data_IF_696195601746
#
_entry.id   IF_696195601746
#
_cell.length_a   1.000
_cell.length_b   1.000
_cell.length_c   1.000
_cell.angle_alpha   90.00
_cell.angle_beta   90.00
_cell.angle_gamma   90.00
#
_symmetry.space_group_name_H-M   'P 1'
#
loop_
_entity.id
_entity.type
_entity.pdbx_description
1 polymer ?
#
# COMPACT_ATOMS: atom_id res chain seq x y z
N UNK A 1 85.21 3.56 -12.65
CA UNK A 1 84.32 2.56 -12.57
C UNK A 1 82.50 2.60 -11.98
N UNK A 2 82.94 3.70 -10.88
CA UNK A 2 81.87 4.28 -10.13
C UNK A 2 80.11 4.74 -10.19
N UNK A 3 80.07 5.46 -11.37
CA UNK A 3 78.94 6.53 -11.70
C UNK A 3 78.11 5.77 -12.22
N UNK A 4 78.28 4.38 -13.00
CA UNK A 4 77.08 3.62 -13.43
C UNK A 4 76.41 2.39 -12.36
N UNK A 5 76.98 2.45 -11.06
CA UNK A 5 76.37 1.64 -10.00
C UNK A 5 75.20 2.99 -9.37
N UNK A 6 75.89 4.44 -9.25
CA UNK A 6 74.95 5.42 -8.43
C UNK A 6 73.56 5.32 -9.21
N UNK A 7 72.98 5.55 -10.18
CA UNK A 7 72.18 5.75 -11.22
C UNK A 7 71.09 4.57 -11.54
N UNK A 8 71.77 3.21 -11.17
CA UNK A 8 70.83 2.05 -10.82
C UNK A 8 70.44 2.45 -9.31
N UNK A 9 70.73 2.55 -8.13
CA UNK A 9 70.34 3.10 -6.90
C UNK A 9 69.36 4.14 -6.82
N UNK A 10 69.37 5.62 -8.04
CA UNK A 10 68.43 6.42 -7.76
C UNK A 10 67.16 5.77 -8.38
N UNK A 11 67.20 5.18 -9.91
CA UNK A 11 66.12 4.45 -10.19
C UNK A 11 65.09 3.85 -9.28
N UNK A 12 66.06 2.62 -8.79
CA UNK A 12 65.05 1.92 -7.86
C UNK A 12 64.61 2.50 -6.69
N UNK A 13 64.95 3.77 -6.33
CA UNK A 13 63.91 4.87 -5.18
C UNK A 13 63.11 5.81 -6.54
N UNK A 14 63.29 5.89 -7.41
CA UNK A 14 62.29 6.27 -7.95
C UNK A 14 61.19 5.35 -8.25
N UNK A 15 61.83 4.11 -8.46
CA UNK A 15 60.33 2.93 -9.23
C UNK A 15 59.61 3.04 -7.10
N UNK A 16 60.49 2.59 -6.62
CA UNK A 16 59.68 2.75 -5.34
C UNK A 16 58.81 3.34 -4.48
N UNK A 17 59.02 4.59 -4.53
CA UNK A 17 58.34 5.59 -4.74
C UNK A 17 56.93 5.94 -5.64
N UNK A 18 57.29 5.81 -6.63
CA UNK A 18 55.86 5.60 -7.56
C UNK A 18 55.39 4.33 -7.39
N UNK A 19 55.25 2.81 -6.71
CA UNK A 19 55.18 2.19 -6.18
C UNK A 19 54.33 2.52 -4.71
N UNK A 20 55.26 3.33 -4.03
CA UNK A 20 54.11 4.06 -2.77
C UNK A 20 53.12 5.03 -2.72
N UNK A 21 53.02 5.81 -4.42
CA UNK A 21 52.04 6.44 -4.95
C UNK A 21 50.91 6.01 -5.10
N UNK A 22 51.62 4.99 -6.27
CA UNK A 22 50.22 3.77 -6.55
C UNK A 22 49.36 3.27 -5.46
N UNK A 23 49.77 2.80 -4.31
CA UNK A 23 49.60 2.14 -3.01
C UNK A 23 48.71 3.01 -2.32
N UNK A 24 49.13 4.23 -2.31
CA UNK A 24 48.22 5.27 -1.90
C UNK A 24 47.25 5.31 -2.38
N UNK A 25 46.87 6.04 -3.69
CA UNK A 25 45.72 6.21 -5.05
C UNK A 25 44.78 5.17 -4.85
N UNK A 26 45.29 3.67 -4.92
CA UNK A 26 44.38 2.88 -4.27
C UNK A 26 43.78 2.85 -3.07
N UNK A 27 44.07 3.42 -2.28
CA UNK A 27 43.65 3.51 -0.72
C UNK A 27 43.10 4.67 -0.60
N UNK A 28 42.47 5.57 -1.62
CA UNK A 28 42.44 6.51 -0.98
C UNK A 28 40.90 6.97 -2.47
N UNK A 29 40.78 5.72 -3.60
CA UNK A 29 40.09 5.73 -4.31
C UNK A 29 38.85 4.66 -3.38
N UNK A 30 39.32 3.44 -2.83
CA UNK A 30 38.08 2.41 -1.85
C UNK A 30 37.53 3.21 -1.01
N UNK A 31 38.03 4.92 -0.51
CA UNK A 31 37.43 5.73 0.32
C UNK A 31 36.54 6.41 -0.14
N UNK A 32 36.67 6.96 -1.19
CA UNK A 32 36.29 8.25 -1.56
C UNK A 32 34.83 8.12 -2.71
N UNK A 33 34.71 7.04 -3.10
CA UNK A 33 33.66 6.85 -3.99
C UNK A 33 32.26 7.27 -3.22
N UNK A 34 30.99 7.89 -4.00
CA UNK A 34 29.92 8.21 -3.37
C UNK A 34 29.19 6.49 -3.24
N UNK A 35 28.78 6.10 -4.13
CA UNK A 35 28.63 4.72 -3.87
C UNK A 35 28.28 3.80 -3.02
N UNK A 36 29.78 3.63 -2.31
CA UNK A 36 30.35 3.23 -1.37
C UNK A 36 29.68 3.21 0.02
N UNK A 37 29.49 4.63 0.01
CA UNK A 37 28.50 5.20 1.17
C UNK A 37 27.31 4.84 1.33
N UNK A 38 26.25 5.46 0.15
CA UNK A 38 25.32 4.77 -0.46
C UNK A 38 25.35 3.28 0.10
N UNK A 39 26.16 2.39 -0.05
CA UNK A 39 25.87 0.71 -0.09
C UNK A 39 25.44 0.58 1.48
N UNK A 40 26.73 1.10 2.16
CA UNK A 40 26.87 1.13 3.63
C UNK A 40 25.53 2.08 4.55
N UNK A 41 25.00 3.02 3.96
CA UNK A 41 23.84 3.43 4.65
C UNK A 41 22.42 2.57 4.10
N UNK A 42 22.58 1.71 2.64
CA UNK A 42 21.34 0.81 2.75
C UNK A 42 21.09 -0.18 3.38
N UNK A 43 22.87 -0.69 3.50
CA UNK A 43 22.79 -2.19 4.28
C UNK A 43 22.35 -1.77 6.06
N UNK A 44 22.67 -0.77 6.86
CA UNK A 44 22.51 0.04 8.02
C UNK A 44 20.95 0.22 8.33
N UNK A 45 20.07 0.67 6.92
CA UNK A 45 18.68 0.43 6.81
C UNK A 45 17.95 -0.76 6.76
N UNK A 46 18.65 -1.39 5.71
CA UNK A 46 17.92 -2.75 5.68
C UNK A 46 17.59 -3.23 7.19
N UNK A 47 18.86 -3.62 7.44
CA UNK A 47 18.81 -4.20 9.01
C UNK A 47 18.04 -4.20 10.25
N UNK A 48 17.45 -2.39 9.90
CA UNK A 48 16.66 -1.60 10.87
C UNK A 48 15.14 -2.37 10.67
N UNK A 49 15.13 -2.59 9.44
CA UNK A 49 14.23 -2.86 8.89
C UNK A 49 13.14 -3.98 8.65
N UNK A 50 14.09 -5.21 9.03
CA UNK A 50 13.96 -6.49 9.58
C UNK A 50 13.91 -6.75 10.90
N UNK A 51 14.05 -5.88 11.74
CA UNK A 51 13.85 -5.85 13.20
C UNK A 51 12.69 -6.85 13.56
N UNK A 52 12.21 -8.05 13.58
CA UNK A 52 10.81 -8.34 14.14
C UNK A 52 10.28 -7.14 15.85
N UNK A 53 9.80 -6.75 15.85
CA UNK A 53 9.39 -6.33 17.10
C UNK A 53 8.87 -7.35 18.35
N UNK A 54 9.69 -6.87 19.43
CA UNK A 54 10.10 -7.98 20.44
C UNK A 54 8.78 -7.98 20.89
N UNK A 55 7.95 -9.20 21.36
CA UNK A 55 6.35 -9.39 21.70
C UNK A 55 6.25 -8.99 22.97
N UNK A 56 6.84 -8.46 23.88
CA UNK A 56 6.38 -7.97 25.14
C UNK A 56 5.05 -6.94 24.68
N UNK A 57 4.63 -6.08 23.72
CA UNK A 57 4.18 -5.19 23.85
C UNK A 57 2.87 -5.66 23.15
N UNK A 58 2.34 -6.91 22.59
CA UNK A 58 1.21 -7.57 22.69
C UNK A 58 1.05 -8.04 24.13
N UNK A 59 1.35 -8.45 24.53
CA UNK A 59 0.91 -9.21 26.26
C UNK A 59 0.52 -8.19 27.36
N UNK A 60 1.20 -6.80 27.12
CA UNK A 60 1.11 -5.98 27.83
C UNK A 60 -0.38 -4.97 27.39
N UNK A 61 -0.88 -5.14 26.28
CA UNK A 61 -2.11 -4.82 25.53
C UNK A 61 -3.19 -5.78 25.95
N UNK A 62 -3.01 -6.95 26.10
CA UNK A 62 -3.97 -8.01 26.40
C UNK A 62 -4.78 -8.00 27.62
N UNK A 63 -3.38 -7.43 29.22
CA UNK A 63 -3.66 -7.56 30.45
C UNK A 63 -4.22 -6.16 31.05
N UNK A 64 -4.46 -5.16 30.35
CA UNK A 64 -4.93 -4.01 30.67
C UNK A 64 -6.14 -4.41 30.09
N UNK A 65 -6.78 -4.80 28.74
CA UNK A 65 -8.10 -4.73 28.36
C UNK A 65 -8.52 -5.54 29.64
N UNK A 66 -7.88 -6.59 30.25
CA UNK A 66 -8.65 -7.53 31.05
C UNK A 66 -8.65 -6.84 32.33
N UNK A 67 -8.44 -6.03 32.55
CA UNK A 67 -8.45 -4.70 34.15
C UNK A 67 -9.81 -3.82 34.01
N UNK A 68 -9.66 -3.23 32.76
CA UNK A 68 -10.65 -2.53 32.51
C UNK A 68 -12.11 -2.90 32.72
N UNK A 69 -12.62 -4.42 32.55
CA UNK A 69 -13.80 -4.94 32.63
C UNK A 69 -14.39 -4.94 33.84
N UNK A 70 -14.01 -4.72 35.25
CA UNK A 70 -14.21 -4.69 36.34
C UNK A 70 -15.53 -3.57 36.99
N UNK A 71 -16.05 -2.71 36.49
CA UNK A 71 -17.01 -2.49 37.45
C UNK A 71 -18.90 -1.81 36.97
N UNK A 72 -19.52 -2.68 38.15
CA UNK A 72 -20.82 -3.22 37.97
C UNK A 72 -21.59 -1.61 38.39
N UNK A 73 -22.26 -0.62 37.28
CA UNK A 73 -23.69 -0.87 37.41
C UNK A 73 -24.49 -0.33 39.05
N UNK A 74 -25.19 1.03 38.78
CA UNK A 74 -25.91 1.53 39.50
C UNK A 74 -27.40 1.82 38.70
N UNK A 75 -28.37 1.58 39.14
CA UNK A 75 -29.95 2.03 38.32
C UNK A 75 -30.15 2.96 38.76
N UNK A 76 -30.93 3.77 38.41
CA UNK A 76 -32.82 4.30 38.09
C UNK A 76 -33.19 4.45 36.54
N UNK A 77 -34.40 4.09 36.33
CA UNK A 77 -35.76 3.38 36.96
C UNK A 77 -36.95 4.27 36.43
N UNK A 78 -37.58 4.89 35.29
CA UNK A 78 -39.00 5.32 35.65
C UNK A 78 -39.77 5.03 34.10
N UNK A 79 -40.85 4.30 34.36
CA UNK A 79 -41.80 4.11 33.65
C UNK A 79 -42.15 4.89 32.10
N UNK A 80 -43.02 4.13 30.66
CA UNK A 80 -43.98 4.02 30.77
C UNK A 80 -44.63 2.78 29.76
N UNK A 81 -45.80 1.82 30.08
CA UNK A 81 -46.05 0.99 29.08
C UNK A 81 -47.28 1.68 27.88
N UNK A 82 -46.93 0.42 27.35
CA UNK A 82 -47.55 -1.12 26.86
C UNK A 82 -47.66 -1.50 25.17
N UNK A 83 -47.54 -2.95 25.27
CA UNK A 83 -47.38 -4.07 25.75
C UNK A 83 -47.64 -5.56 25.14
N UNK A 84 -47.96 -5.78 24.25
CA UNK A 84 -47.94 -7.32 24.00
C UNK A 84 -48.55 -7.63 22.25
N UNK A 85 -47.91 -7.98 21.70
CA UNK A 85 -48.00 -9.68 21.61
C UNK A 85 -46.76 -10.65 21.81
N UNK A 86 -46.71 -11.57 21.99
CA UNK A 86 -45.38 -12.73 21.58
C UNK A 86 -45.58 -14.09 20.92
N UNK A 87 -44.32 -14.60 20.12
CA UNK A 87 -43.92 -15.91 20.00
C UNK A 87 -42.74 -16.16 19.99
N UNK A 88 -42.23 -17.25 20.67
CA UNK A 88 -40.64 -17.86 20.41
C UNK A 88 -40.33 -19.38 20.10
N UNK A 89 -39.04 -19.31 19.74
CA UNK A 89 -37.47 -19.00 19.81
C UNK A 89 -37.09 -19.02 18.75
N UNK A 90 -36.00 -19.60 18.32
CA UNK A 90 -34.15 -19.72 19.15
C UNK A 90 -33.32 -19.58 18.24
N UNK A 91 -32.09 -19.38 18.65
CA UNK A 91 -30.90 -19.21 18.02
C UNK A 91 -29.49 -18.61 18.88
N UNK A 92 -29.02 -19.64 19.28
CA UNK A 92 -27.56 -19.62 20.77
C UNK A 92 -26.42 -18.46 20.26
N UNK A 93 -26.65 -17.08 20.62
CA UNK A 93 -25.59 -16.15 20.98
C UNK A 93 -24.77 -16.49 19.38
N UNK A 94 -25.57 -15.93 18.19
CA UNK A 94 -24.40 -15.61 16.83
C UNK A 94 -24.15 -14.30 17.13
N UNK A 95 -22.84 -13.74 16.97
CA UNK A 95 -22.45 -12.57 16.71
C UNK A 95 -23.25 -11.85 16.02
N UNK A 96 -24.33 -10.87 16.20
CA UNK A 96 -25.18 -10.32 15.28
C UNK A 96 -24.49 -9.87 14.15
N UNK A 97 -24.63 -9.94 12.81
CA UNK A 97 -24.82 -9.80 11.34
C UNK A 97 -25.26 -7.86 11.76
N UNK A 98 -24.41 -7.07 11.37
CA UNK A 98 -25.13 -5.53 11.34
C UNK A 98 -25.67 -5.62 10.38
N UNK A 99 -26.97 -4.41 10.57
CA UNK A 99 -28.11 -4.83 9.82
C UNK A 99 -28.59 -4.01 8.62
N UNK A 100 -26.88 -3.28 8.30
CA UNK A 100 -26.69 -2.61 6.84
C UNK A 100 -26.15 -3.72 6.18
N UNK A 101 -25.28 -4.74 6.52
CA UNK A 101 -24.35 -5.39 5.88
C UNK A 101 -25.63 -6.62 4.80
N UNK A 102 -26.50 -7.06 6.23
CA UNK A 102 -27.98 -8.30 5.79
C UNK A 102 -28.77 -7.69 5.11
N UNK A 103 -29.20 -6.35 5.24
CA UNK A 103 -30.27 -5.54 4.61
C UNK A 103 -29.15 -4.73 3.05
N UNK A 104 -28.26 -4.93 2.69
CA UNK A 104 -27.30 -4.59 1.48
C UNK A 104 -27.72 -5.49 0.55
N UNK A 105 -26.98 -7.36 1.36
CA UNK A 105 -26.92 -8.21 0.62
C UNK A 105 -28.78 -8.82 0.18
N UNK A 106 -29.77 -8.51 0.73
CA UNK A 106 -31.46 -8.98 0.20
C UNK A 106 -31.38 -7.31 -0.74
N UNK A 107 -30.68 -6.56 -0.82
CA UNK A 107 -31.14 -5.35 -1.83
C UNK A 107 -30.66 -5.90 -2.96
N UNK A 108 -29.28 -5.97 -3.26
CA UNK A 108 -29.02 -6.71 -4.68
C UNK A 108 -29.42 -7.91 -5.08
N UNK A 109 -29.26 -8.63 -4.46
CA UNK A 109 -29.89 -9.93 -4.39
C UNK A 109 -31.38 -10.43 -5.15
N UNK A 110 -32.59 -8.79 -4.65
CA UNK A 110 -33.58 -8.81 -5.02
C UNK A 110 -33.59 -7.36 -5.84
N UNK A 111 -32.36 -7.21 -6.97
CA UNK A 111 -32.69 -5.94 -7.12
C UNK A 111 -33.21 -6.65 -8.69
N UNK A 112 -33.53 -5.52 -9.42
CA UNK A 112 -34.06 -5.58 -10.96
C UNK A 112 -32.19 -5.75 -11.07
N UNK A 113 -32.03 -6.44 -11.94
CA UNK A 113 -30.54 -6.61 -12.55
C UNK A 113 -30.05 -5.34 -13.43
N UNK A 114 -31.13 -4.70 -13.95
CA UNK A 114 -30.68 -3.30 -15.34
C UNK A 114 -30.62 -2.20 -13.95
N UNK A 115 -30.62 -2.11 -12.43
CA UNK A 115 -30.47 -1.53 -12.09
C UNK A 115 -29.46 -1.41 -11.08
N UNK A 116 -29.60 -2.77 -10.63
CA UNK A 116 -28.17 -2.89 -9.45
C UNK A 116 -27.77 -4.82 -9.60
N UNK A 117 -27.00 -5.42 -9.75
CA UNK A 117 -26.44 -7.00 -9.43
C UNK A 117 -25.19 -7.46 -9.34
N UNK A 118 -24.70 -8.74 -8.82
CA UNK A 118 -23.74 -9.49 -8.41
C UNK A 118 -22.82 -9.41 -9.54
N UNK A 119 -21.79 -9.51 -9.61
CA UNK A 119 -20.71 -9.93 -10.55
C UNK A 119 -20.76 -11.50 -10.82
N UNK A 120 -20.22 -11.86 -11.87
CA UNK A 120 -20.00 -13.15 -12.41
C UNK A 120 -20.11 -14.14 -11.20
N UNK A 121 -18.63 -13.64 -11.06
CA UNK A 121 -17.98 -14.26 -9.87
C UNK A 121 -19.00 -14.26 -8.43
N UNK A 122 -20.08 -13.60 -7.67
CA UNK A 122 -20.72 -13.33 -6.95
C UNK A 122 -19.39 -12.58 -5.72
N UNK A 123 -18.49 -12.08 -6.27
CA UNK A 123 -17.46 -11.59 -4.93
C UNK A 123 -17.75 -9.90 -5.01
N UNK A 124 -18.46 -8.95 -5.83
CA UNK A 124 -18.86 -7.79 -6.07
C UNK A 124 -19.83 -7.77 -6.50
N UNK A 125 -20.58 -6.31 -6.69
CA UNK A 125 -21.63 -5.96 -7.11
C UNK A 125 -21.33 -4.78 -7.62
N UNK A 126 -22.57 -4.43 -8.82
CA UNK A 126 -22.21 -3.43 -9.80
C UNK A 126 -23.38 -2.70 -9.27
N UNK A 127 -23.83 -1.35 -9.70
CA UNK A 127 -24.72 -0.81 -9.94
C UNK A 127 -24.67 0.19 -11.16
N UNK A 128 -25.52 -0.55 -11.76
CA UNK A 128 -25.80 0.26 -13.14
C UNK A 128 -25.79 1.47 -13.12
N UNK A 129 -27.50 2.06 -12.61
CA UNK A 129 -28.09 3.35 -12.33
C UNK A 129 -28.18 3.75 -11.20
N UNK A 130 -27.27 4.35 -11.31
CA UNK A 130 -27.17 5.06 -9.44
C UNK A 130 -28.39 5.95 -9.23
N UNK A 131 -29.06 6.72 -9.94
CA UNK A 131 -29.97 7.97 -9.53
C UNK A 131 -31.48 6.77 -9.26
N UNK A 132 -31.97 5.95 -10.11
CA UNK A 132 -32.61 4.54 -10.06
C UNK A 132 -32.97 4.20 -8.71
N UNK A 133 -31.61 3.55 -8.81
CA UNK A 133 -31.31 3.10 -7.16
C UNK A 133 -31.15 4.13 -6.15
N UNK A 134 -31.01 5.09 -6.20
CA UNK A 134 -31.43 6.12 -4.80
C UNK A 134 -32.77 6.12 -4.78
N UNK A 135 -33.36 6.50 -5.91
CA UNK A 135 -34.87 6.93 -6.02
C UNK A 135 -35.62 5.82 -5.47
N UNK A 136 -35.92 4.29 -6.48
CA UNK A 136 -36.59 3.34 -6.12
C UNK A 136 -35.86 2.26 -5.15
N UNK A 137 -35.04 2.05 -5.03
CA UNK A 137 -34.27 0.66 -4.28
C UNK A 137 -34.03 1.08 -2.96
N UNK A 138 -32.74 2.67 -2.29
CA UNK A 138 -32.65 2.45 -0.76
C UNK A 138 -33.60 2.50 -0.27
N UNK A 139 -35.11 3.68 -0.69
CA UNK A 139 -36.13 3.84 0.67
C UNK A 139 -36.64 2.67 0.97
N UNK A 140 -36.71 1.84 0.46
CA UNK A 140 -37.45 -0.23 0.39
C UNK A 140 -36.66 -0.78 1.75
N UNK A 141 -35.41 -0.09 1.83
CA UNK A 141 -34.54 -1.27 2.50
C UNK A 141 -33.79 -0.20 3.83
N UNK A 142 -33.79 1.09 3.70
CA UNK A 142 -33.11 2.21 4.31
C UNK A 142 -34.10 3.19 4.59
N UNK A 143 -33.79 4.20 5.51
CA UNK A 143 -34.33 5.12 5.78
C UNK A 143 -34.31 6.83 5.27
N UNK A 144 -33.18 6.61 3.70
CA UNK A 144 -32.69 7.59 2.96
C UNK A 144 -33.06 7.15 1.82
N UNK A 145 -33.14 7.88 1.08
CA UNK A 145 -32.72 7.79 -0.77
C UNK A 145 -31.04 8.22 -1.43
N UNK A 146 -30.84 8.85 -0.55
CA UNK A 146 -29.10 9.33 -0.75
C UNK A 146 -28.30 8.13 -0.70
N UNK A 147 -27.62 8.28 -2.10
CA UNK A 147 -26.68 7.29 -2.65
C UNK A 147 -25.17 7.68 -1.80
N UNK A 148 -25.13 8.63 -1.82
CA UNK A 148 -23.36 9.19 -0.91
C UNK A 148 -23.15 8.47 0.88
N UNK A 149 -25.01 8.53 1.19
CA UNK A 149 -25.20 7.80 2.46
C UNK A 149 -25.06 6.20 2.55
N UNK A 150 -25.48 6.08 1.29
CA UNK A 150 -25.35 4.03 1.46
C UNK A 150 -23.64 3.99 0.90
N UNK A 151 -23.13 4.68 0.10
CA UNK A 151 -21.80 4.50 0.02
C UNK A 151 -20.88 4.96 0.96
N UNK A 152 -21.31 5.41 1.85
CA UNK A 152 -20.50 5.95 3.15
C UNK A 152 -20.61 5.09 4.11
N UNK A 153 -21.56 4.42 4.17
CA UNK A 153 -21.86 3.14 4.82
C UNK A 153 -20.77 1.82 4.90
N UNK A 154 -20.76 1.54 2.90
CA UNK A 154 -20.06 0.62 2.40
C UNK A 154 -18.52 1.46 2.70
N UNK A 155 -18.39 1.89 2.63
CA UNK A 155 -16.80 2.42 3.22
C UNK A 155 -16.33 2.07 4.46
N UNK A 156 -17.02 2.68 5.29
CA UNK A 156 -17.33 2.02 6.53
C UNK A 156 -17.29 0.60 7.40
N UNK A 157 -17.60 -0.20 5.99
CA UNK A 157 -17.44 -1.80 6.66
C UNK A 157 -16.19 -2.22 5.65
N UNK A 158 -15.43 -1.02 4.92
CA UNK A 158 -14.13 -1.59 4.06
C UNK A 158 -14.43 -2.01 2.58
N UNK A 159 -15.68 -2.08 2.09
CA UNK A 159 -15.80 -2.25 1.03
C UNK A 159 -14.99 -1.25 0.11
N UNK A 160 -14.49 -1.85 -1.02
CA UNK A 160 -13.78 -1.02 -1.76
C UNK A 160 -14.67 -0.60 -2.91
N UNK A 161 -14.25 0.53 -3.65
CA UNK A 161 -15.47 1.28 -4.72
C UNK A 161 -14.14 0.66 -6.09
N UNK A 162 -14.66 -0.16 -6.93
CA UNK A 162 -13.64 -0.74 -8.33
C UNK A 162 -14.05 0.43 -9.25
N UNK A 163 -13.34 0.99 -9.52
CA UNK A 163 -12.87 2.14 -10.66
C UNK A 163 -12.84 1.34 -11.62
N UNK A 164 -13.38 1.29 -13.16
CA UNK A 164 -12.98 0.49 -14.28
C UNK A 164 -11.86 2.20 -14.59
N UNK A 165 -10.45 1.55 -14.68
CA UNK A 165 -9.16 2.01 -14.74
C UNK A 165 -9.96 2.80 -16.51
N UNK A 166 -9.97 4.23 -17.07
CA UNK A 166 -10.25 3.80 -18.34
C UNK A 166 -8.87 3.89 -19.33
N UNK A 167 -8.10 2.83 -19.11
CA UNK A 167 -6.35 2.80 -19.76
C UNK A 167 -6.28 1.08 -20.31
N UNK A 168 -6.50 1.58 -21.42
CA UNK A 168 -6.58 -0.19 -22.25
C UNK A 168 -7.04 -0.91 -22.57
N UNK A 169 -8.59 -0.81 -22.30
CA UNK A 169 -9.74 -1.64 -22.55
C UNK A 169 -10.42 -1.50 -24.01
N UNK A 170 -10.46 -2.18 -24.87
CA UNK A 170 -10.57 -1.32 -26.10
C UNK A 170 -11.90 -1.68 -26.38
N UNK A 171 -12.73 -2.26 -24.98
CA UNK A 171 -14.00 -2.44 -24.96
C UNK A 171 -15.10 -1.22 -24.39
N UNK A 172 -14.69 0.12 -24.81
CA UNK A 172 -15.35 0.99 -23.65
C UNK A 172 -16.56 1.43 -24.42
N UNK A 173 -17.45 0.61 -24.00
CA UNK A 173 -18.58 0.74 -24.61
C UNK A 173 -19.30 1.96 -23.27
N UNK A 174 -20.07 2.67 -23.72
CA UNK A 174 -20.14 4.18 -23.53
C UNK A 174 -21.73 3.82 -22.51
N UNK A 175 -22.64 3.21 -22.47
CA UNK A 175 -23.39 2.63 -21.47
C UNK A 175 -22.62 1.56 -20.06
N UNK A 176 -22.03 1.45 -20.61
CA UNK A 176 -20.95 1.16 -19.25
C UNK A 176 -20.49 1.86 -18.28
N UNK A 177 -20.04 2.75 -18.47
CA UNK A 177 -18.95 3.68 -18.08
C UNK A 177 -19.47 4.60 -16.85
N UNK A 178 -21.08 4.59 -16.53
CA UNK A 178 -21.51 5.18 -15.30
C UNK A 178 -21.42 3.94 -14.85
N UNK A 179 -21.38 2.74 -14.89
CA UNK A 179 -21.66 1.98 -13.70
C UNK A 179 -20.75 1.75 -12.13
N UNK A 180 -21.13 1.67 -11.07
CA UNK A 180 -20.42 1.55 -10.36
C UNK A 180 -20.52 0.40 -9.18
N UNK A 181 -19.06 -0.41 -9.27
CA UNK A 181 -19.14 -1.73 -8.71
C UNK A 181 -18.30 -1.50 -7.42
N UNK A 182 -19.09 -2.43 -6.35
CA UNK A 182 -18.19 -2.39 -5.32
C UNK A 182 -17.67 -3.51 -4.84
N UNK A 183 -16.64 -3.63 -4.20
CA UNK A 183 -15.94 -5.33 -3.71
C UNK A 183 -15.85 -5.53 -2.05
N UNK A 184 -16.08 -6.62 -1.57
CA UNK A 184 -14.98 -6.96 -0.30
C UNK A 184 -14.92 -8.33 -0.39
N UNK A 185 -13.77 -8.99 0.13
CA UNK A 185 -13.43 -9.74 0.42
C UNK A 185 -14.73 -11.02 1.27
N UNK A 186 -14.63 -10.58 1.79
CA UNK A 186 -15.92 -11.72 2.97
C UNK A 186 -17.91 -11.28 2.55
N UNK A 187 -17.62 -10.39 1.48
CA UNK A 187 -19.15 -9.89 1.24
C UNK A 187 -19.47 -10.89 -0.33
N UNK A 188 -19.59 -12.35 0.00
CA UNK A 188 -20.09 -12.46 -1.63
C UNK A 188 -21.45 -13.76 -1.54
N UNK A 189 -22.28 -13.61 -2.70
CA UNK A 189 -23.69 -13.95 -2.67
C UNK A 189 -23.62 -15.44 -2.46
N UNK A 190 -22.41 -16.34 -2.92
CA UNK A 190 -22.31 -17.58 -2.62
C UNK A 190 -21.84 -18.41 -1.18
N UNK A 191 -21.46 -17.40 -0.36
CA UNK A 191 -21.31 -17.16 0.62
C UNK A 191 -21.62 -16.02 1.92
N UNK A 192 -22.69 -16.10 2.28
CA UNK A 192 -23.33 -15.12 3.21
C UNK A 192 -23.13 -15.37 4.57
N UNK A 193 -22.80 -16.86 5.07
CA UNK A 193 -21.81 -16.93 6.54
C UNK A 193 -20.43 -16.01 6.55
N UNK A 194 -19.70 -15.75 5.56
CA UNK A 194 -18.72 -14.76 5.43
C UNK A 194 -18.95 -13.45 6.33
N UNK A 195 -20.13 -13.03 5.87
CA UNK A 195 -20.53 -11.93 6.48
C UNK A 195 -19.86 -11.41 7.97
N UNK A 196 -20.60 -12.17 9.46
CA UNK A 196 -20.25 -12.49 10.23
C UNK A 196 -19.33 -11.51 10.70
N UNK A 197 -17.94 -11.96 9.74
CA UNK A 197 -16.60 -11.39 9.73
C UNK A 197 -16.34 -9.89 9.61
N UNK A 198 -17.01 -8.72 9.04
CA UNK A 198 -17.36 -7.83 8.22
C UNK A 198 -17.00 -6.81 9.62
N UNK A 199 -16.14 -6.44 9.92
CA UNK A 199 -16.32 -5.28 11.37
C UNK A 199 -16.23 -3.92 10.74
N UNK A 200 -17.05 -3.07 11.28
CA UNK A 200 -17.36 -1.68 11.44
C UNK A 200 -16.02 -0.83 11.26
N UNK A 201 -15.28 -0.64 10.79
CA UNK A 201 -13.95 0.85 10.53
C UNK A 201 -14.43 1.43 12.05
N UNK A 202 -13.18 1.54 12.99
CA UNK A 202 -13.24 2.66 13.90
C UNK A 202 -12.66 3.92 12.90
N UNK A 203 -12.32 5.18 13.90
CA UNK A 203 -11.73 6.58 13.78
C UNK A 203 -10.14 6.52 13.57
N UNK A 204 -9.53 5.24 14.10
CA UNK A 204 -8.29 5.37 13.74
C UNK A 204 -8.09 4.13 12.06
N UNK A 205 -8.78 3.79 11.79
CA UNK A 205 -8.82 2.38 10.74
C UNK A 205 -9.21 3.47 9.43
N UNK A 206 -9.48 4.45 9.52
CA UNK A 206 -9.74 5.80 8.14
C UNK A 206 -8.46 6.61 8.54
N UNK A 207 -8.09 7.12 9.23
CA UNK A 207 -7.03 8.08 9.23
C UNK A 207 -5.84 7.36 8.74
N UNK A 208 -5.23 6.13 9.52
CA UNK A 208 -4.34 5.28 8.53
C UNK A 208 -4.33 4.59 7.73
N UNK A 209 -5.56 4.69 6.68
CA UNK A 209 -5.73 4.28 5.42
C UNK A 209 -5.29 5.88 4.24
N UNK A 210 -6.14 6.58 4.68
CA UNK A 210 -6.19 7.99 4.04
C UNK A 210 -4.58 8.44 4.57
N UNK A 211 -3.96 8.25 5.64
CA UNK A 211 -2.15 8.51 5.43
C UNK A 211 -1.25 7.61 4.85
N UNK A 212 -1.99 6.20 4.86
CA UNK A 212 -1.32 5.02 4.20
C UNK A 212 -1.28 5.43 2.24
N UNK A 213 -2.61 5.80 2.20
CA UNK A 213 -2.33 6.42 0.86
C UNK A 213 -1.85 7.11 0.09
N UNK A 214 -1.55 8.46 0.74
CA UNK A 214 -1.10 9.73 0.49
C UNK A 214 0.57 9.12 0.77
N UNK A 215 1.28 8.39 1.48
CA UNK A 215 2.43 8.27 1.73
C UNK A 215 2.63 6.69 0.58
N UNK A 216 1.94 6.13 0.46
CA UNK A 216 2.17 4.98 -1.06
C UNK A 216 2.31 5.80 -2.09
N UNK A 217 1.73 7.00 -2.58
CA UNK A 217 1.69 7.74 -3.75
C UNK A 217 3.06 8.40 -3.89
N UNK A 218 3.75 9.22 -2.01
CA UNK A 218 4.79 9.79 -2.28
C UNK A 218 6.09 8.75 -2.07
N UNK A 219 5.75 7.41 -2.26
CA UNK A 219 6.67 6.43 -2.65
C UNK A 219 6.73 6.19 -4.07
N UNK A 220 5.59 6.50 -4.47
CA UNK A 220 5.83 5.86 -5.71
C UNK A 220 6.19 7.61 -6.65
N UNK A 221 6.15 8.78 -6.06
CA UNK A 221 6.81 9.73 -6.85
C UNK A 221 8.52 9.95 -7.00
N UNK A 222 9.16 9.41 -5.52
CA UNK A 222 10.02 8.89 -5.01
C UNK A 222 10.58 8.50 -6.18
N UNK A 223 10.08 7.00 -5.97
CA UNK A 223 10.95 6.31 -7.18
C UNK A 223 11.22 6.45 -8.57
N UNK A 224 10.26 7.21 -9.05
CA UNK A 224 9.79 7.99 -10.64
C UNK A 224 10.96 8.79 -9.99
N UNK A 225 11.30 9.64 -9.19
CA UNK A 225 12.70 10.65 -9.45
C UNK A 225 13.79 10.31 -9.46
N UNK A 226 14.26 8.90 -8.56
CA UNK A 226 14.97 8.56 -8.20
C UNK A 226 15.78 7.76 -9.46
N UNK A 227 14.70 7.09 -10.18
CA UNK A 227 14.72 5.98 -10.90
C UNK A 227 15.06 6.72 -12.41
N UNK A 228 14.55 7.98 -12.62
CA UNK A 228 14.91 9.44 -13.44
C UNK A 228 16.35 10.01 -13.31
N UNK A 229 16.58 9.86 -12.42
CA UNK A 229 18.38 10.44 -11.57
C UNK A 229 19.26 9.25 -12.21
N UNK A 230 18.80 8.06 -11.93
CA UNK A 230 19.90 7.13 -12.46
C UNK A 230 20.32 7.14 -13.44
N UNK A 231 19.08 7.17 -14.64
CA UNK A 231 19.45 6.70 -15.46
C UNK A 231 19.88 8.20 -16.34
N UNK A 232 19.75 9.06 -15.59
CA UNK A 232 21.00 10.60 -16.34
C UNK A 232 22.44 10.11 -15.95
N UNK A 233 22.36 9.87 -14.65
CA UNK A 233 23.61 9.52 -14.32
C UNK A 233 24.40 8.41 -14.76
N UNK A 234 23.40 7.43 -15.57
CA UNK A 234 24.39 6.18 -16.52
C UNK A 234 24.58 6.66 -17.69
N UNK A 235 23.39 7.86 -18.43
CA UNK A 235 23.90 8.70 -19.27
C UNK A 235 25.23 9.74 -19.31
N UNK A 236 25.39 10.22 -18.42
CA UNK A 236 26.75 11.01 -18.26
C UNK A 236 27.71 10.27 -17.84
N UNK A 237 27.57 8.86 -17.15
CA UNK A 237 28.90 7.92 -17.02
C UNK A 237 29.28 7.68 -18.35
N UNK A 238 28.25 7.02 -19.67
CA UNK A 238 28.62 6.93 -20.54
C UNK A 238 29.66 7.63 -21.38
N UNK A 239 28.84 8.76 -21.45
CA UNK A 239 28.87 9.76 -22.10
C UNK A 239 30.76 10.20 -21.83
N UNK A 240 30.98 10.26 -20.56
CA UNK A 240 32.47 10.55 -20.02
C UNK A 240 33.47 9.24 -20.31
N UNK A 241 33.02 7.94 -19.68
CA UNK A 241 33.48 7.02 -20.56
C UNK A 241 33.90 6.71 -21.79
N UNK A 242 33.00 7.41 -22.74
CA UNK A 242 33.19 7.52 -24.36
C UNK A 242 34.29 8.70 -24.56
N UNK A 243 34.28 9.71 -23.95
CA UNK A 243 35.43 10.64 -24.02
C UNK A 243 36.71 10.86 -23.77
N UNK A 244 36.71 9.58 -22.49
CA UNK A 244 37.92 9.44 -21.83
C UNK A 244 38.44 8.31 -23.00
N UNK A 245 38.03 7.11 -23.71
CA UNK A 245 38.27 6.25 -24.37
C UNK A 245 38.96 7.22 -26.17
N UNK A 246 38.36 7.71 -26.14
CA UNK A 246 38.79 8.89 -27.78
C UNK A 246 39.87 9.57 -27.21
N UNK A 247 39.53 10.18 -26.39
CA UNK A 247 41.40 10.79 -25.70
C UNK A 247 42.28 9.76 -25.83
N UNK A 248 42.34 8.61 -24.85
CA UNK A 248 43.53 7.22 -25.07
C UNK A 248 43.64 6.82 -26.18
N UNK A 249 42.43 6.59 -27.15
CA UNK A 249 42.84 6.35 -28.57
C UNK A 249 43.69 7.09 -29.67
N UNK A 250 43.13 8.83 -29.24
CA UNK A 250 44.29 9.55 -30.29
C UNK A 250 45.32 9.58 -29.49
N UNK A 251 45.84 9.49 -28.35
CA UNK A 251 47.18 9.61 -27.77
C UNK A 251 47.92 8.30 -28.58
N UNK A 252 47.43 7.01 -28.46
CA UNK A 252 47.95 5.62 -28.72
C UNK A 252 48.47 5.75 -30.16
N UNK A 253 47.77 6.90 -30.89
CA UNK A 253 48.12 6.97 -32.25
C UNK A 253 49.11 8.25 -32.65
N UNK A 254 49.58 8.54 -32.09
CA UNK A 254 50.25 10.10 -31.97
C UNK A 254 52.25 9.78 -31.34
N UNK A 255 52.64 8.13 -31.82
CA UNK A 255 53.44 7.39 -30.82
C UNK A 255 54.25 6.75 -32.24
N UNK A 256 54.20 7.21 -33.18
CA UNK A 256 54.82 6.80 -34.50
C UNK A 256 55.85 7.97 -35.36
#
# INVERSE_FOLDING_TARGET
MTKFHQDRTEERRRNLEIEKMNKKLKSDETKTSPMNRLASVSEQYRSSILAEPDNSFVSALSAVQFLTSRKRNVRESSDESLEKTQKKKLCPNTHQLPMFLSKTYHLIDRCDPEIATWSSSGDSFVIKNVDHFAAYVLPKYFKHSNFSSFARQLNIYGFRKLTAEPILSADFDARTANYVSFYHEKFKRESPELMKDIKRATKSDHQSKDDMCSLKTEIVHLKEIITRMSNEYDRKLAEMKFEFNQKVTRLSFLRI
#
